data_IF_046008370727
#
_entry.id   IF_046008370727
#
_cell.length_a   1.000
_cell.length_b   1.000
_cell.length_c   1.000
_cell.angle_alpha   90.00
_cell.angle_beta   90.00
_cell.angle_gamma   90.00
#
_symmetry.space_group_name_H-M   'P 1'
#
loop_
_entity.id
_entity.type
_entity.pdbx_description
1 polymer ?
#
# COMPACT_ATOMS: atom_id res chain seq x y z
N UNK A 1 -2.86 -11.91 -22.44
CA UNK A 1 -4.28 -11.95 -22.44
C UNK A 1 -5.28 -12.04 -23.15
N UNK A 2 -5.60 -12.96 -23.59
CA UNK A 2 -6.24 -13.50 -24.80
C UNK A 2 -7.81 -12.56 -24.54
N UNK A 3 -7.88 -11.89 -25.67
CA UNK A 3 -9.44 -10.81 -25.83
C UNK A 3 -10.45 -10.89 -24.64
N UNK A 4 -10.65 -12.43 -25.00
CA UNK A 4 -12.43 -13.26 -24.34
C UNK A 4 -11.77 -12.91 -22.68
N UNK A 5 -10.46 -13.00 -22.20
CA UNK A 5 -10.22 -12.98 -20.77
C UNK A 5 -10.51 -11.32 -20.44
N UNK A 6 -10.11 -10.50 -21.17
CA UNK A 6 -10.24 -9.03 -21.00
C UNK A 6 -11.80 -8.61 -20.78
N UNK A 7 -12.42 -9.19 -22.06
CA UNK A 7 -14.26 -8.98 -21.47
C UNK A 7 -14.84 -9.46 -20.70
N UNK A 8 -14.59 -10.35 -20.45
CA UNK A 8 -15.10 -11.14 -18.85
C UNK A 8 -14.75 -10.83 -17.16
N UNK A 9 -13.27 -10.39 -17.66
CA UNK A 9 -13.27 -9.65 -16.26
C UNK A 9 -13.62 -7.95 -16.33
N UNK A 10 -13.96 -7.75 -17.59
CA UNK A 10 -14.63 -6.37 -17.71
C UNK A 10 -16.22 -5.93 -16.97
N UNK A 11 -16.87 -7.17 -18.06
CA UNK A 11 -18.03 -7.51 -17.32
C UNK A 11 -18.35 -7.34 -15.37
N UNK A 12 -16.97 -9.04 -14.97
CA UNK A 12 -16.94 -9.03 -13.63
C UNK A 12 -17.00 -7.74 -12.59
N UNK A 13 -16.08 -6.55 -13.54
CA UNK A 13 -16.14 -5.74 -12.92
C UNK A 13 -17.26 -4.51 -12.86
N UNK A 14 -17.92 -4.69 -13.73
CA UNK A 14 -19.48 -3.77 -14.30
C UNK A 14 -20.35 -4.58 -13.37
N UNK A 15 -20.21 -6.03 -12.97
CA UNK A 15 -20.95 -6.46 -11.90
C UNK A 15 -20.76 -6.23 -10.55
N UNK A 16 -19.66 -6.09 -10.54
CA UNK A 16 -19.40 -5.30 -8.72
C UNK A 16 -19.76 -3.95 -8.28
N UNK A 17 -19.54 -3.71 -9.82
CA UNK A 17 -19.73 -1.73 -9.58
C UNK A 17 -21.37 -1.78 -9.13
N UNK A 18 -22.37 -2.74 -10.21
CA UNK A 18 -23.90 -1.96 -9.85
C UNK A 18 -24.41 -2.90 -8.62
N UNK A 19 -23.69 -3.86 -8.62
CA UNK A 19 -23.79 -4.51 -7.39
C UNK A 19 -23.54 -3.23 -5.54
N UNK A 20 -22.72 -2.02 -5.94
CA UNK A 20 -22.15 -1.22 -4.88
C UNK A 20 -23.47 -0.93 -4.80
N UNK A 21 -24.69 -0.64 -5.55
CA UNK A 21 -25.71 0.20 -5.38
C UNK A 21 -26.46 -0.03 -4.27
N UNK A 22 -26.41 -1.70 -4.31
CA UNK A 22 -27.55 -2.85 -3.27
C UNK A 22 -26.86 -3.21 -1.97
N UNK A 23 -25.33 -2.68 -2.21
CA UNK A 23 -24.84 -3.37 -0.66
C UNK A 23 -23.92 -2.25 -0.53
N UNK A 24 -23.97 -1.67 1.39
CA UNK A 24 -23.85 -0.98 2.07
C UNK A 24 -22.22 -0.86 1.77
N UNK A 25 -21.00 0.22 2.12
CA UNK A 25 -20.02 -0.10 2.58
C UNK A 25 -19.87 -0.70 4.02
N UNK A 26 -20.60 -0.86 4.55
CA UNK A 26 -21.20 -1.28 6.23
C UNK A 26 -21.15 -2.58 6.25
N UNK A 27 -22.16 -3.22 5.50
CA UNK A 27 -22.39 -4.84 5.28
C UNK A 27 -21.24 -5.30 4.30
N UNK A 28 -20.44 -4.36 3.66
CA UNK A 28 -19.25 -5.05 2.57
C UNK A 28 -18.64 -5.77 3.60
N UNK A 29 -17.65 -4.52 4.30
CA UNK A 29 -16.95 -4.68 5.16
C UNK A 29 -16.84 -5.26 6.26
N UNK A 30 -18.33 -5.35 7.54
CA UNK A 30 -18.36 -6.22 8.32
C UNK A 30 -18.76 -7.80 7.81
N UNK A 31 -19.12 -8.38 6.58
CA UNK A 31 -19.43 -9.34 6.38
C UNK A 31 -17.75 -10.12 5.80
N UNK A 32 -16.70 -9.28 5.52
CA UNK A 32 -15.75 -9.88 4.84
C UNK A 32 -14.41 -9.94 6.37
N UNK A 33 -14.80 -8.94 7.35
CA UNK A 33 -13.99 -9.05 8.62
C UNK A 33 -14.31 -10.27 9.17
N UNK A 34 -15.71 -10.85 8.72
CA UNK A 34 -16.54 -11.87 10.19
C UNK A 34 -15.84 -12.94 9.36
N UNK A 35 -15.70 -13.25 7.84
CA UNK A 35 -15.24 -14.28 7.43
C UNK A 35 -13.68 -14.70 7.01
N UNK A 36 -12.79 -13.56 7.86
CA UNK A 36 -11.47 -13.55 7.73
C UNK A 36 -11.07 -13.92 9.48
N UNK A 37 -12.30 -13.02 10.61
CA UNK A 37 -11.45 -13.13 11.79
C UNK A 37 -12.35 -14.61 12.56
N UNK A 38 -13.55 -14.96 12.04
CA UNK A 38 -14.53 -15.43 12.28
C UNK A 38 -15.28 -15.05 13.55
N UNK A 39 -15.16 -13.35 14.06
CA UNK A 39 -15.67 -13.10 15.18
C UNK A 39 -16.97 -11.76 14.41
N UNK A 40 -17.79 -11.72 14.79
CA UNK A 40 -18.90 -10.49 14.94
C UNK A 40 -18.35 -9.00 15.33
N UNK A 41 -18.26 -8.25 14.79
CA UNK A 41 -17.83 -6.70 14.97
C UNK A 41 -18.78 -5.58 15.00
N UNK A 42 -18.86 -5.12 15.97
CA UNK A 42 -19.40 -3.46 15.79
C UNK A 42 -18.68 -2.22 15.24
N UNK A 43 -18.54 -2.58 13.94
CA UNK A 43 -17.99 -1.31 13.15
C UNK A 43 -18.33 -0.02 13.37
N UNK A 44 -18.82 0.21 14.53
CA UNK A 44 -19.29 1.72 14.94
C UNK A 44 -18.86 2.19 16.03
N UNK A 45 -18.67 1.36 16.97
CA UNK A 45 -17.48 1.27 18.39
C UNK A 45 -16.33 0.06 18.11
N UNK A 46 -15.23 0.41 17.16
CA UNK A 46 -14.33 -0.41 16.76
C UNK A 46 -13.53 -0.85 17.78
N UNK A 47 -12.73 -1.28 18.01
CA UNK A 47 -11.65 -1.87 19.61
C UNK A 47 -10.43 -2.15 18.93
N UNK A 48 -10.31 -3.38 17.71
CA UNK A 48 -9.29 -3.87 17.01
C UNK A 48 -8.55 -3.04 16.54
N UNK A 49 -7.43 -3.18 15.89
CA UNK A 49 -6.60 -2.43 14.39
C UNK A 49 -7.73 -2.82 13.22
N UNK A 50 -7.63 -3.96 13.05
CA UNK A 50 -8.69 -4.39 11.84
C UNK A 50 -10.46 -3.48 11.89
N UNK A 51 -10.79 -3.51 13.33
CA UNK A 51 -12.20 -3.13 13.32
C UNK A 51 -12.24 -1.42 12.84
N UNK A 52 -10.79 -1.30 13.29
CA UNK A 52 -10.76 0.62 13.27
C UNK A 52 -10.39 1.01 11.92
N UNK A 53 -9.50 0.11 11.33
CA UNK A 53 -9.44 0.76 10.07
C UNK A 53 -10.70 0.03 9.04
N UNK A 54 -11.31 -0.61 9.37
CA UNK A 54 -12.82 -1.04 8.51
C UNK A 54 -14.04 0.43 8.80
N UNK A 55 -13.68 0.60 10.13
CA UNK A 55 -14.79 1.65 10.49
C UNK A 55 -14.54 3.32 9.83
N UNK A 56 -12.95 3.40 9.48
CA UNK A 56 -12.40 4.57 8.73
C UNK A 56 -12.88 4.02 7.17
N UNK A 57 -12.83 3.33 6.67
CA UNK A 57 -13.59 2.76 5.36
C UNK A 57 -14.82 3.17 5.05
N UNK A 58 -15.33 3.28 6.21
CA UNK A 58 -17.04 3.42 5.97
C UNK A 58 -17.51 4.83 6.46
N UNK A 59 -16.89 5.18 7.00
CA UNK A 59 -17.40 6.29 7.79
C UNK A 59 -16.71 7.90 7.77
N UNK A 60 -15.00 7.28 6.83
CA UNK A 60 -14.42 8.41 7.01
C UNK A 60 -13.67 8.79 5.35
N UNK A 61 -14.42 9.56 4.93
CA UNK A 61 -14.01 9.97 3.41
C UNK A 61 -13.26 11.64 3.47
N UNK A 62 -12.34 11.77 4.51
CA UNK A 62 -11.74 12.89 3.81
C UNK A 62 -10.89 12.96 2.92
N UNK A 63 -10.97 13.76 2.54
CA UNK A 63 -10.20 14.21 0.65
C UNK A 63 -8.93 14.29 0.79
N UNK A 64 -8.33 14.52 1.52
CA UNK A 64 -7.53 14.37 2.27
C UNK A 64 -6.64 12.74 1.92
N UNK A 65 -6.86 11.64 2.43
CA UNK A 65 -6.79 10.53 2.12
C UNK A 65 -6.80 10.18 0.67
N UNK A 66 -7.54 10.78 -0.16
CA UNK A 66 -7.59 10.69 -1.57
C UNK A 66 -6.30 10.93 -2.55
N UNK A 67 -5.65 12.07 -1.73
CA UNK A 67 -4.93 13.07 -2.35
C UNK A 67 -3.44 12.21 -1.87
N UNK A 68 -3.48 11.56 -0.68
CA UNK A 68 -2.31 10.55 0.32
C UNK A 68 -2.28 9.44 -0.80
N UNK A 69 -3.21 8.57 -1.66
CA UNK A 69 -3.26 7.31 -1.87
C UNK A 69 -3.32 7.32 -3.39
N UNK A 70 -3.21 8.61 -4.30
CA UNK A 70 -2.73 8.91 -5.22
C UNK A 70 -0.96 9.15 -5.15
N UNK A 71 -0.90 8.30 -5.95
CA UNK A 71 0.61 7.95 -6.36
C UNK A 71 1.37 8.92 -6.91
N UNK A 72 0.47 9.87 -8.03
CA UNK A 72 0.86 11.18 -8.20
C UNK A 72 1.18 12.22 -7.71
N UNK A 73 0.22 12.78 -7.00
CA UNK A 73 -0.54 13.77 -6.36
C UNK A 73 0.35 13.77 -4.92
N UNK A 74 0.36 12.41 -4.40
CA UNK A 74 1.46 12.45 -2.79
C UNK A 74 2.58 12.80 -3.20
N UNK A 75 3.15 12.51 -3.98
CA UNK A 75 4.65 13.27 -4.33
C UNK A 75 5.04 14.55 -3.88
N UNK A 76 4.27 15.89 -4.03
CA UNK A 76 4.04 17.12 -3.68
C UNK A 76 3.83 17.15 -2.46
N UNK A 77 3.28 15.97 -1.65
CA UNK A 77 2.74 15.90 -0.06
C UNK A 77 4.15 15.88 0.87
N UNK A 78 5.28 14.77 -0.18
CA UNK A 78 6.14 14.24 0.41
C UNK A 78 7.55 15.15 0.49
N UNK A 79 7.98 16.01 -0.72
CA UNK A 79 8.73 16.88 -0.98
C UNK A 79 8.53 18.31 -0.01
N UNK A 80 7.32 18.56 0.15
CA UNK A 80 7.10 19.16 1.27
C UNK A 80 7.04 19.34 2.69
N UNK A 81 7.39 18.01 3.02
CA UNK A 81 7.50 17.58 4.35
C UNK A 81 8.65 16.67 4.99
N UNK A 82 9.60 16.35 3.96
CA UNK A 82 10.83 15.80 4.23
C UNK A 82 11.44 15.70 3.33
N UNK A 83 12.71 16.23 3.29
CA UNK A 83 13.99 15.79 2.57
C UNK A 83 15.09 14.38 3.06
N UNK A 84 14.54 13.61 3.92
CA UNK A 84 15.21 12.87 3.93
C UNK A 84 14.62 11.46 3.16
N UNK A 85 14.10 11.39 2.25
CA UNK A 85 13.75 10.15 1.80
C UNK A 85 13.53 11.14 0.03
N UNK A 86 13.57 10.16 -1.09
CA UNK A 86 13.38 10.33 -2.06
C UNK A 86 12.22 9.83 -2.96
N UNK A 87 11.39 10.36 -3.42
CA UNK A 87 10.19 9.77 -4.41
C UNK A 87 11.00 9.35 -5.49
N UNK A 88 10.49 7.69 -5.79
CA UNK A 88 10.98 7.47 -7.19
C UNK A 88 11.20 8.09 -8.53
N UNK A 89 12.42 8.48 -9.28
CA UNK A 89 12.20 9.66 -10.52
C UNK A 89 11.11 8.90 -11.34
N UNK A 90 10.34 9.92 -12.17
CA UNK A 90 9.41 9.72 -12.64
C UNK A 90 10.25 10.11 -14.17
N UNK A 91 9.70 9.52 -15.11
CA UNK A 91 10.10 8.96 -16.42
C UNK A 91 9.48 10.24 -17.19
N UNK A 92 8.01 9.57 -17.38
CA UNK A 92 6.78 10.24 -17.80
C UNK A 92 5.34 9.29 -17.64
N UNK A 93 4.34 10.28 -17.87
CA UNK A 93 3.11 10.49 -17.24
C UNK A 93 2.22 10.28 -18.87
N UNK A 94 1.43 8.86 -18.68
CA UNK A 94 0.13 8.72 -19.18
C UNK A 94 -0.86 8.96 -19.45
N UNK A 95 -1.86 9.15 -20.59
CA UNK A 95 -3.21 9.15 -20.20
C UNK A 95 -3.48 7.89 -20.60
N UNK A 96 -3.01 7.71 -21.51
CA UNK A 96 -3.42 6.31 -22.14
C UNK A 96 -2.75 5.69 -22.46
N UNK A 97 -2.84 4.03 -22.27
CA UNK A 97 -2.11 3.15 -22.52
C UNK A 97 -1.50 3.01 -23.91
N UNK A 98 -2.10 3.30 -24.84
CA UNK A 98 -1.44 3.02 -26.67
C UNK A 98 -0.55 4.17 -26.35
N UNK A 99 -0.52 5.56 -26.01
CA UNK A 99 0.74 6.47 -25.50
C UNK A 99 1.74 6.37 -25.17
N UNK A 100 2.19 4.45 -24.87
CA UNK A 100 3.27 4.57 -24.41
C UNK A 100 4.14 4.07 -25.39
N UNK A 101 5.15 4.94 -25.80
CA UNK A 101 6.20 4.46 -26.77
C UNK A 101 7.15 3.90 -25.76
N UNK A 102 6.94 2.25 -25.89
CA UNK A 102 8.38 1.55 -25.81
C UNK A 102 9.51 1.68 -26.03
N UNK A 103 10.02 1.96 -27.24
CA UNK A 103 11.05 1.85 -27.94
C UNK A 103 11.72 3.25 -27.37
N UNK A 104 11.52 4.15 -27.10
CA UNK A 104 11.86 5.33 -26.14
C UNK A 104 12.38 5.15 -24.56
N UNK A 105 11.50 3.97 -23.94
CA UNK A 105 11.85 3.95 -22.52
C UNK A 105 13.28 3.40 -22.41
N UNK A 106 14.10 3.39 -20.87
CA UNK A 106 15.29 2.71 -20.19
C UNK A 106 15.13 1.47 -20.60
N UNK A 107 16.57 0.75 -20.03
CA UNK A 107 16.31 -0.87 -20.18
C UNK A 107 15.51 -1.56 -19.10
N UNK A 108 15.49 -0.86 -17.77
CA UNK A 108 14.54 -1.02 -16.93
C UNK A 108 14.02 0.09 -16.26
N UNK A 109 12.40 -0.38 -16.68
CA UNK A 109 11.39 0.82 -15.72
C UNK A 109 9.98 -0.11 -15.30
N UNK A 110 9.64 1.19 -14.12
CA UNK A 110 7.95 0.56 -13.38
C UNK A 110 7.08 1.21 -14.13
N UNK A 111 6.14 0.51 -14.79
CA UNK A 111 4.54 1.20 -14.93
C UNK A 111 3.27 1.06 -14.04
N UNK A 112 2.74 1.86 -13.60
CA UNK A 112 1.50 1.68 -12.59
C UNK A 112 0.66 2.77 -12.94
N UNK A 113 -0.45 2.37 -12.16
CA UNK A 113 -1.52 3.46 -12.34
C UNK A 113 -1.51 4.08 -11.02
N UNK A 114 -1.91 5.14 -11.26
CA UNK A 114 -1.99 6.22 -9.82
C UNK A 114 -2.86 5.99 -8.72
N UNK A 115 -4.06 5.44 -9.12
CA UNK A 115 -5.36 5.31 -9.19
C UNK A 115 -5.43 4.33 -7.87
N UNK A 116 -4.51 3.31 -7.89
CA UNK A 116 -5.02 1.58 -7.68
C UNK A 116 -4.54 1.04 -6.74
N UNK A 117 -4.34 0.09 -6.48
CA UNK A 117 -3.10 -1.29 -5.78
C UNK A 117 -3.11 -2.13 -7.57
N UNK A 118 -1.76 -2.25 -7.66
CA UNK A 118 -2.03 -3.81 -8.53
C UNK A 118 -1.80 -3.99 -9.69
N UNK A 119 -2.09 -2.75 -10.55
CA UNK A 119 -1.72 -2.59 -11.70
C UNK A 119 -0.34 -2.87 -12.17
N UNK A 120 1.13 -2.79 -11.28
CA UNK A 120 1.98 -2.62 -11.43
C UNK A 120 2.28 -3.66 -12.63
N UNK A 121 3.53 -2.76 -13.52
CA UNK A 121 4.44 -3.81 -14.35
C UNK A 121 5.80 -3.26 -14.11
N UNK A 122 6.45 -4.45 -14.14
CA UNK A 122 7.93 -4.32 -13.93
C UNK A 122 8.90 -4.57 -15.09
N UNK A 123 9.68 -3.55 -15.54
CA UNK A 123 10.20 -4.00 -16.95
C UNK A 123 12.01 -4.23 -16.30
N UNK A 124 12.75 -5.75 -16.03
CA UNK A 124 13.82 -5.77 -15.69
C UNK A 124 14.90 -5.66 -16.82
N UNK A 125 14.42 -5.99 -17.95
CA UNK A 125 15.10 -5.62 -19.06
C UNK A 125 14.30 -6.14 -20.49
N UNK A 126 14.99 -5.04 -21.37
CA UNK A 126 13.55 -4.94 -22.63
C UNK A 126 13.91 -6.22 -23.13
N UNK A 127 14.49 -7.42 -23.19
CA UNK A 127 14.75 -8.70 -24.03
C UNK A 127 13.49 -9.40 -23.53
N UNK A 128 13.14 -9.83 -23.90
CA UNK A 128 11.27 -10.41 -23.50
C UNK A 128 10.27 -9.37 -23.21
N UNK A 129 10.76 -8.16 -23.09
CA UNK A 129 9.90 -7.97 -22.50
C UNK A 129 8.11 -7.64 -23.08
N UNK A 130 7.30 -8.21 -22.51
CA UNK A 130 5.83 -8.41 -23.44
C UNK A 130 4.81 -7.15 -23.40
N UNK A 131 5.40 -5.95 -24.25
CA UNK A 131 4.76 -4.75 -24.52
C UNK A 131 3.24 -4.56 -24.73
N UNK A 132 2.73 -5.61 -25.30
CA UNK A 132 1.67 -5.57 -25.60
C UNK A 132 0.79 -6.46 -24.02
N UNK A 133 1.03 -7.29 -23.56
CA UNK A 133 0.83 -7.77 -22.13
C UNK A 133 0.50 -6.59 -21.26
N UNK A 134 1.47 -6.25 -21.23
CA UNK A 134 2.26 -4.40 -19.90
C UNK A 134 0.29 -3.54 -20.43
N UNK A 135 0.67 -2.78 -21.75
CA UNK A 135 -0.20 -2.03 -22.15
C UNK A 135 -1.95 -2.53 -22.50
N UNK A 136 -2.33 -3.84 -22.49
CA UNK A 136 -3.35 -4.31 -22.08
C UNK A 136 -3.79 -4.66 -20.18
N UNK A 137 -2.57 -4.29 -19.63
CA UNK A 137 -2.82 -4.60 -18.39
C UNK A 137 -3.48 -3.51 -18.04
N UNK A 138 -2.51 -2.22 -18.44
CA UNK A 138 -2.73 -0.79 -17.73
C UNK A 138 -4.29 -0.07 -18.48
N UNK A 139 -4.71 -0.37 -19.37
CA UNK A 139 -5.62 -0.25 -20.43
C UNK A 139 -6.68 -0.76 -19.56
N UNK A 140 -6.67 -1.75 -18.90
CA UNK A 140 -7.60 -2.47 -18.37
C UNK A 140 -8.07 -1.68 -16.52
N UNK A 141 -6.59 -1.63 -16.37
CA UNK A 141 -6.69 -0.84 -14.98
C UNK A 141 -7.50 0.56 -15.16
N UNK A 142 -6.92 1.12 -15.83
CA UNK A 142 -7.46 2.75 -16.43
C UNK A 142 -8.99 2.92 -16.26
N UNK A 143 -9.63 1.56 -16.74
CA UNK A 143 -11.29 1.46 -16.78
C UNK A 143 -11.85 1.04 -16.06
N UNK A 144 -11.04 1.09 -14.58
CA UNK A 144 -11.60 0.52 -13.44
C UNK A 144 -11.52 1.39 -12.09
N UNK A 145 -12.23 2.31 -11.54
CA UNK A 145 -12.54 2.34 -10.58
C UNK A 145 -12.32 1.51 -9.11
N UNK A 146 -10.92 1.17 -8.27
CA UNK A 146 -10.90 0.26 -7.41
C UNK A 146 -12.45 0.23 -6.42
N UNK A 147 -12.25 1.39 -6.28
CA UNK A 147 -13.65 1.74 -4.90
C UNK A 147 -15.08 0.79 -4.96
N UNK A 148 -15.13 0.19 -6.51
CA UNK A 148 -16.29 -0.63 -6.71
C UNK A 148 -15.88 -1.90 -6.78
N UNK A 149 -14.48 -2.31 -6.50
CA UNK A 149 -13.84 -3.81 -6.21
C UNK A 149 -13.83 -4.18 -4.59
N UNK A 150 -13.12 -3.14 -4.07
CA UNK A 150 -12.58 -3.22 -2.29
C UNK A 150 -13.30 -2.14 -2.04
N UNK A 151 -14.61 -1.46 -1.97
CA UNK A 151 -14.66 -0.27 -0.88
C UNK A 151 -13.43 0.43 -0.32
N UNK A 152 -12.57 0.73 -0.91
CA UNK A 152 -11.75 1.50 -0.25
C UNK A 152 -12.13 2.93 -1.07
N UNK A 153 -12.24 3.84 -0.14
CA UNK A 153 -13.28 5.11 -0.08
C UNK A 153 -11.70 6.36 -0.97
N UNK A 154 -10.76 6.04 -0.19
CA UNK A 154 -9.62 6.52 -0.84
C UNK A 154 -9.17 6.61 -1.92
N UNK A 155 -9.50 5.68 -3.15
CA UNK A 155 -9.42 5.50 -4.64
C UNK A 155 -10.43 6.17 -5.10
N UNK A 156 -11.65 6.52 -4.70
CA UNK A 156 -12.58 6.30 -5.21
C UNK A 156 -13.06 7.84 -6.47
N UNK A 157 -12.06 8.67 -6.08
CA UNK A 157 -11.92 10.25 -6.58
C UNK A 157 -10.76 10.46 -7.23
N UNK A 158 -9.85 9.36 -7.20
CA UNK A 158 -8.71 9.84 -8.27
C UNK A 158 -8.46 9.80 -9.83
N UNK A 159 -8.07 10.82 -10.29
CA UNK A 159 -8.74 10.45 -11.76
C UNK A 159 -7.18 9.55 -12.35
N UNK A 160 -7.68 8.70 -12.86
CA UNK A 160 -6.37 7.50 -13.69
C UNK A 160 -5.64 8.00 -14.57
N UNK A 161 -4.08 8.43 -14.53
CA UNK A 161 -3.31 7.79 -15.58
C UNK A 161 -2.11 6.90 -14.84
N UNK A 162 -1.37 6.95 -16.33
CA UNK A 162 -0.31 6.01 -16.15
C UNK A 162 0.70 6.72 -15.71
N UNK A 163 2.18 6.45 -15.06
CA UNK A 163 3.21 6.50 -14.18
C UNK A 163 4.06 5.73 -15.00
N UNK A 164 5.38 6.34 -15.56
CA UNK A 164 6.72 5.61 -15.34
C UNK A 164 7.36 5.93 -15.12
N UNK A 165 8.45 5.11 -14.02
CA UNK A 165 8.88 5.32 -13.09
C UNK A 165 10.50 4.81 -13.29
N UNK A 166 11.48 4.93 -12.59
CA UNK A 166 12.88 4.60 -12.60
C UNK A 166 12.43 3.09 -11.92
N UNK A 167 13.18 2.08 -12.25
CA UNK A 167 13.37 0.64 -11.39
C UNK A 167 14.46 0.82 -10.30
N UNK A 168 14.22 0.70 -9.47
CA UNK A 168 15.08 0.86 -7.93
C UNK A 168 15.55 -0.93 -7.84
N UNK A 169 16.80 -1.08 -8.16
CA UNK A 169 17.82 -2.07 -7.76
C UNK A 169 18.00 -2.31 -6.30
N UNK A 170 17.13 -2.41 -5.44
CA UNK A 170 17.43 -2.41 -3.91
C UNK A 170 18.43 -3.82 -3.35
N UNK A 171 19.14 -4.32 -4.32
CA UNK A 171 19.61 -5.74 -4.15
C UNK A 171 20.95 -5.48 -4.67
N UNK A 172 21.30 -4.42 -5.49
CA UNK A 172 22.94 -3.72 -6.13
C UNK A 172 23.88 -3.02 -5.26
N UNK A 173 24.50 -4.92 -5.17
CA UNK A 173 25.92 -4.96 -3.82
C UNK A 173 25.26 -5.30 -2.33
N UNK A 174 24.22 -5.22 -2.48
CA UNK A 174 23.49 -5.86 -1.28
C UNK A 174 23.16 -7.54 -1.23
N UNK A 175 23.48 -8.14 0.29
CA UNK A 175 22.56 -9.27 0.46
C UNK A 175 21.17 -9.69 0.43
N UNK A 176 20.56 -10.21 -0.30
CA UNK A 176 19.31 -10.54 -0.81
C UNK A 176 18.60 -10.84 0.47
N UNK A 177 18.77 -11.24 1.80
CA UNK A 177 18.93 -12.63 2.63
C UNK A 177 18.97 -11.94 3.62
N UNK A 178 19.60 -10.86 3.56
CA UNK A 178 19.69 -9.76 4.76
C UNK A 178 18.93 -8.01 4.33
N UNK A 179 18.84 -7.86 3.10
CA UNK A 179 18.28 -6.35 3.12
C UNK A 179 16.77 -6.45 2.75
N UNK A 180 15.87 -5.96 4.00
CA UNK A 180 14.65 -5.22 4.11
C UNK A 180 14.31 -4.99 2.50
N UNK A 181 13.41 -5.89 1.53
CA UNK A 181 12.68 -4.55 0.22
C UNK A 181 12.12 -3.96 0.85
N UNK A 182 10.96 -3.81 1.94
CA UNK A 182 10.48 -2.56 1.93
C UNK A 182 10.19 -2.54 3.51
N UNK A 183 10.82 -1.27 4.31
CA UNK A 183 10.47 -1.22 5.68
C UNK A 183 8.88 -0.39 5.85
N UNK A 184 7.72 -1.25 6.23
CA UNK A 184 6.49 -0.47 6.56
C UNK A 184 6.05 0.24 7.61
N UNK A 185 6.35 1.49 8.17
CA UNK A 185 6.20 1.81 8.97
C UNK A 185 5.12 2.28 9.42
N UNK A 186 4.27 2.02 10.47
CA UNK A 186 3.15 2.08 11.23
C UNK A 186 3.26 3.21 12.07
N UNK A 187 2.83 4.14 11.70
CA UNK A 187 2.42 5.39 12.19
C UNK A 187 1.01 6.09 13.37
N UNK A 188 0.67 6.06 14.06
CA UNK A 188 -0.57 6.50 15.25
C UNK A 188 -0.12 8.07 15.38
N UNK A 189 -1.21 8.66 15.44
CA UNK A 189 -0.94 10.05 15.53
C UNK A 189 0.38 10.94 15.56
N UNK A 190 0.85 10.44 14.51
CA UNK A 190 2.06 11.30 13.57
C UNK A 190 3.61 10.67 14.30
N UNK A 191 3.00 9.32 15.21
CA UNK A 191 4.31 8.47 15.69
C UNK A 191 4.76 7.27 15.33
N UNK A 192 5.51 7.22 15.04
CA UNK A 192 6.18 5.58 14.72
C UNK A 192 6.18 4.91 15.79
N UNK A 193 5.31 3.56 15.68
CA UNK A 193 4.81 2.82 16.82
C UNK A 193 5.58 1.31 16.68
N UNK A 194 5.81 0.86 15.21
CA UNK A 194 6.13 -0.18 14.93
C UNK A 194 6.37 -0.49 13.83
N UNK A 195 7.59 -1.27 12.72
CA UNK A 195 7.59 -1.39 11.75
C UNK A 195 7.93 -2.91 10.67
N UNK A 196 7.25 -3.06 10.13
CA UNK A 196 6.85 -4.54 9.13
C UNK A 196 8.24 -4.12 8.54
N UNK A 197 9.63 -4.84 8.52
CA UNK A 197 10.30 -5.24 7.47
C UNK A 197 9.83 -6.35 6.61
N UNK A 198 9.73 -6.61 5.73
CA UNK A 198 10.08 -7.48 4.36
C UNK A 198 11.43 -7.80 3.99
N UNK A 199 11.44 -9.20 3.29
CA UNK A 199 12.35 -10.42 3.05
C UNK A 199 11.73 -11.22 1.58
N UNK A 200 12.78 -11.20 1.39
CA UNK A 200 12.36 -12.57 0.04
C UNK A 200 13.73 -13.32 -0.25
N UNK A 201 13.86 -14.67 0.03
CA UNK A 201 14.98 -15.17 0.31
C UNK A 201 14.97 -16.12 -1.48
N UNK A 202 16.26 -16.70 -1.59
CA UNK A 202 16.76 -16.65 -2.93
C UNK A 202 15.76 -17.95 -3.26
N UNK A 203 14.97 -18.76 -2.51
CA UNK A 203 14.18 -19.21 -2.85
C UNK A 203 12.46 -18.88 -3.56
N UNK A 204 12.57 -17.38 -3.15
CA UNK A 204 11.29 -16.94 -3.58
C UNK A 204 10.11 -16.99 -2.10
N UNK A 205 10.77 -17.28 -0.95
CA UNK A 205 10.17 -17.72 0.12
C UNK A 205 10.11 -15.87 0.95
N UNK A 206 8.66 -15.60 1.22
CA UNK A 206 8.61 -14.22 1.79
C UNK A 206 8.65 -14.37 3.43
N UNK A 207 9.10 -13.23 3.79
CA UNK A 207 9.37 -13.27 5.47
C UNK A 207 8.94 -11.85 6.04
N UNK A 208 8.24 -11.50 6.90
CA UNK A 208 7.93 -10.15 7.69
C UNK A 208 8.70 -10.43 9.19
N UNK A 209 9.08 -9.62 9.18
CA UNK A 209 9.77 -9.30 10.53
C UNK A 209 8.97 -8.03 11.11
N UNK A 210 8.59 -7.73 12.73
CA UNK A 210 7.97 -6.62 12.86
C UNK A 210 9.06 -5.91 14.15
N UNK A 211 9.38 -5.08 13.75
CA UNK A 211 10.40 -4.37 15.04
C UNK A 211 9.63 -3.16 15.29
N UNK A 212 10.04 -2.63 16.80
CA UNK A 212 9.81 -1.61 17.60
C UNK A 212 11.28 -0.58 16.44
N UNK A 213 10.80 1.07 17.41
CA UNK A 213 11.81 2.41 17.12
C UNK A 213 13.15 1.89 17.11
N UNK A 214 13.94 0.99 18.01
CA UNK A 214 15.06 0.43 18.86
C UNK A 214 15.41 -0.60 17.61
N UNK A 215 14.76 -1.22 16.78
CA UNK A 215 15.04 -2.32 15.89
C UNK A 215 14.48 -3.55 16.65
N UNK A 216 13.93 -3.85 17.84
CA UNK A 216 14.14 -4.80 18.89
C UNK A 216 12.77 -5.74 18.05
N UNK A 217 13.00 -6.77 17.73
CA UNK A 217 11.76 -7.80 17.58
C UNK A 217 10.97 -8.13 18.58
N UNK A 218 9.59 -7.99 17.69
CA UNK A 218 8.08 -7.58 18.63
C UNK A 218 7.83 -8.80 18.56
N UNK A 219 7.24 -9.33 19.76
CA UNK A 219 6.45 -10.60 20.36
C UNK A 219 5.25 -11.26 19.33
N UNK A 220 5.07 -11.08 18.26
CA UNK A 220 3.84 -10.85 17.60
C UNK A 220 4.46 -10.98 15.86
N UNK A 221 3.75 -11.61 14.76
CA UNK A 221 3.90 -11.61 13.86
C UNK A 221 2.74 -10.89 12.77
N UNK A 222 3.28 -10.58 11.69
CA UNK A 222 2.07 -10.12 10.69
C UNK A 222 2.05 -10.43 9.40
N UNK A 223 1.17 -11.42 8.49
CA UNK A 223 0.63 -12.20 7.78
C UNK A 223 1.55 -13.50 7.37
N UNK A 224 3.36 -12.92 7.61
CA UNK A 224 4.18 -13.62 7.03
C UNK A 224 4.72 -14.30 8.53
N UNK A 225 5.72 -15.47 8.31
CA UNK A 225 6.64 -15.70 9.60
C UNK A 225 7.77 -14.94 9.45
N UNK A 226 8.24 -14.71 10.66
CA UNK A 226 9.69 -14.22 10.83
C UNK A 226 10.75 -14.87 9.52
N UNK A 227 12.36 -14.12 10.20
CA UNK A 227 12.91 -14.78 9.00
C UNK A 227 13.51 -15.82 9.92
N UNK A 228 14.56 -16.36 9.63
CA UNK A 228 15.00 -17.85 10.30
C UNK A 228 16.07 -17.11 11.11
N UNK A 229 16.67 -16.01 10.73
CA UNK A 229 17.76 -15.63 11.14
C UNK A 229 17.69 -14.13 11.58
N UNK A 230 18.56 -13.85 12.69
CA UNK A 230 18.60 -12.18 12.86
C UNK A 230 19.52 -11.22 11.67
N UNK A 231 18.55 -10.40 12.31
CA UNK A 231 18.56 -9.25 10.93
C UNK A 231 19.31 -8.17 11.15
N UNK A 232 20.12 -7.41 10.85
CA UNK A 232 20.88 -6.31 11.81
C UNK A 232 19.78 -5.23 11.19
N UNK A 233 20.27 -4.20 12.06
CA UNK A 233 19.59 -2.44 12.27
C UNK A 233 20.12 -1.80 10.36
N UNK A 234 19.22 -1.94 9.48
CA UNK A 234 19.87 -0.96 8.32
C UNK A 234 20.40 0.43 8.92
N UNK A 235 21.90 1.02 8.00
CA UNK A 235 22.17 2.22 9.14
C UNK A 235 20.90 3.38 8.63
N UNK A 236 20.09 3.09 7.21
CA UNK A 236 19.12 4.25 7.02
C UNK A 236 18.00 4.13 7.73
N UNK A 237 17.72 3.19 8.73
CA UNK A 237 16.70 2.81 9.62
C UNK A 237 15.95 4.36 10.60
N UNK A 238 16.96 5.02 11.07
CA UNK A 238 16.57 5.94 12.16
C UNK A 238 16.16 7.28 11.12
N UNK A 239 16.76 7.33 9.84
CA UNK A 239 16.05 7.88 8.91
C UNK A 239 14.80 7.99 8.34
N UNK A 240 14.38 6.76 8.17
CA UNK A 240 12.99 5.88 7.57
C UNK A 240 13.03 6.35 8.72
N UNK A 241 12.39 5.73 9.66
CA UNK A 241 11.69 6.13 11.00
C UNK A 241 11.37 7.54 11.09
N UNK A 242 12.39 8.48 11.10
CA UNK A 242 12.15 9.96 11.27
C UNK A 242 11.15 11.00 9.90
N UNK A 243 11.81 10.55 8.80
CA UNK A 243 10.72 10.77 7.96
C UNK A 243 9.22 10.56 7.84
N UNK A 244 8.76 9.04 8.17
CA UNK A 244 7.63 8.66 8.98
C UNK A 244 6.98 9.45 9.30
N UNK A 245 7.68 9.86 10.48
CA UNK A 245 7.05 10.48 11.44
C UNK A 245 6.73 11.79 11.01
N UNK A 246 7.35 12.42 9.97
CA UNK A 246 7.13 14.08 9.27
C UNK A 246 6.20 13.70 8.31
N UNK A 247 5.81 12.37 7.99
CA UNK A 247 4.95 12.14 6.90
C UNK A 247 3.72 11.88 7.23
N UNK A 248 3.60 11.18 8.42
CA UNK A 248 2.20 11.12 9.27
C UNK A 248 1.89 11.80 10.25
N UNK A 249 2.78 13.01 10.25
CA UNK A 249 2.33 14.73 11.43
C UNK A 249 0.78 15.02 10.93
N UNK A 250 -0.29 14.75 11.66
CA UNK A 250 -1.49 15.43 11.58
C UNK A 250 -2.22 14.34 10.78
N UNK A 251 -2.02 12.84 10.81
CA UNK A 251 -2.65 11.69 10.14
C UNK A 251 -3.05 11.10 11.69
N UNK A 252 -4.04 10.77 11.93
CA UNK A 252 -4.58 9.47 13.39
C UNK A 252 -3.71 7.93 12.65
N UNK A 253 -3.80 7.80 11.85
CA UNK A 253 -2.86 6.37 11.44
C UNK A 253 -2.72 6.75 10.31
N UNK A 254 -1.84 6.14 9.72
CA UNK A 254 -1.21 5.93 8.72
C UNK A 254 0.27 4.49 8.26
N UNK A 255 0.79 3.66 7.60
CA UNK A 255 1.34 2.87 7.08
C UNK A 255 2.32 3.34 6.05
N UNK A 256 3.50 4.05 6.45
CA UNK A 256 4.62 4.58 5.57
C UNK A 256 5.41 3.67 5.13
N UNK A 257 5.42 3.18 3.65
CA UNK A 257 5.88 2.57 3.06
C UNK A 257 7.31 3.22 2.09
N UNK A 258 8.55 2.48 2.61
CA UNK A 258 10.00 3.02 2.38
C UNK A 258 10.82 1.94 2.19
N UNK A 259 11.39 1.70 0.66
CA UNK A 259 12.25 0.90 0.19
C UNK A 259 13.44 1.90 0.61
N UNK A 260 14.45 0.91 1.09
CA UNK A 260 15.63 0.70 1.28
C UNK A 260 16.97 0.74 0.28
N UNK A 261 17.65 1.49 -0.28
CA UNK A 261 18.78 1.09 -1.13
C UNK A 261 20.27 1.63 -0.66
N UNK A 262 20.82 0.92 -0.20
CA UNK A 262 21.84 1.57 1.06
C UNK A 262 21.63 2.55 1.58
N UNK A 263 22.24 4.33 1.34
CA UNK A 263 22.70 4.79 1.76
C UNK A 263 20.80 5.66 1.52
N UNK A 264 20.44 5.20 0.72
CA UNK A 264 19.13 6.35 -0.32
C UNK A 264 17.90 5.44 0.24
N UNK A 265 16.73 6.33 0.55
CA UNK A 265 15.57 5.77 1.27
C UNK A 265 14.40 6.25 -0.06
N UNK A 266 13.59 5.34 -0.32
CA UNK A 266 12.64 5.87 -1.66
C UNK A 266 11.72 5.44 -0.92
N UNK A 267 10.37 6.60 -0.99
CA UNK A 267 9.02 6.35 -0.92
C UNK A 267 8.48 5.81 -1.65
N UNK A 268 7.40 4.47 -1.54
CA UNK A 268 6.84 4.36 -2.08
C UNK A 268 5.24 3.88 -2.22
N UNK A 269 4.32 4.01 -0.94
CA UNK A 269 3.31 4.70 -0.79
C UNK A 269 3.31 5.30 1.01
N UNK A 270 1.86 5.99 1.18
CA UNK A 270 1.20 6.10 2.23
C UNK A 270 -0.12 5.19 1.89
N UNK A 271 -0.41 4.15 3.00
CA UNK A 271 -1.59 3.05 3.25
C UNK A 271 -2.12 3.36 4.60
N UNK A 272 -3.19 4.05 4.26
CA UNK A 272 -4.09 4.45 5.03
C UNK A 272 -5.38 2.97 5.80
N UNK A 273 -5.36 2.12 5.04
CA UNK A 273 -5.74 0.86 5.45
C UNK A 273 -5.52 -0.18 4.66
N UNK A 274 -4.42 -0.58 5.36
CA UNK A 274 -3.81 -2.08 5.03
C UNK A 274 -4.53 -3.28 5.16
N UNK A 275 -4.46 -4.08 4.29
CA UNK A 275 -5.23 -5.12 3.49
C UNK A 275 -6.82 -5.01 4.09
N UNK A 276 -7.21 -3.65 4.03
CA UNK A 276 -8.83 -3.43 4.03
C UNK A 276 -9.10 -3.94 5.79
N UNK A 277 -8.41 -3.38 6.94
CA UNK A 277 -8.47 -3.88 8.34
C UNK A 277 -9.19 -5.40 7.91
N UNK A 278 -8.07 -6.21 7.57
CA UNK A 278 -8.22 -7.91 7.82
C UNK A 278 -6.91 -8.45 7.38
N UNK A 279 -5.86 -7.98 8.42
CA UNK A 279 -4.89 -8.25 8.33
C UNK A 279 -4.70 -9.48 9.43
N UNK A 280 -3.95 -10.42 9.52
CA UNK A 280 -3.60 -11.61 10.05
C UNK A 280 -2.58 -11.46 11.10
N UNK A 281 -2.68 -11.28 12.39
CA UNK A 281 -1.92 -10.83 13.43
C UNK A 281 -1.83 -11.99 14.56
N UNK A 282 -0.68 -12.37 14.67
CA UNK A 282 -0.55 -13.61 15.25
C UNK A 282 0.44 -13.32 17.24
N UNK A 283 -0.03 -13.81 17.86
CA UNK A 283 -1.19 -13.85 18.48
C UNK A 283 -2.24 -12.72 18.47
N UNK A 284 -3.66 -13.17 18.27
CA UNK A 284 -4.81 -12.65 18.04
C UNK A 284 -4.90 -11.17 18.70
N UNK A 285 -4.63 -11.56 20.25
CA UNK A 285 -4.44 -10.55 20.93
C UNK A 285 -4.25 -9.03 21.04
N UNK A 286 -2.76 -9.34 19.65
CA UNK A 286 -2.49 -7.87 19.25
C UNK A 286 -3.25 -6.86 18.13
N UNK A 287 -3.87 -8.14 17.64
CA UNK A 287 -5.14 -6.95 17.02
C UNK A 287 -6.10 -5.94 17.58
N UNK A 288 -5.95 -6.44 19.19
CA UNK A 288 -6.75 -5.54 19.81
C UNK A 288 -5.53 -4.89 20.78
N UNK A 289 -4.45 -4.58 21.25
CA UNK A 289 -3.45 -3.98 21.39
C UNK A 289 -3.00 -3.09 20.63
N UNK A 290 -2.77 -3.48 19.47
CA UNK A 290 -2.63 -2.18 18.29
C UNK A 290 -3.69 -1.56 17.77
N UNK A 291 -4.83 -1.74 18.40
CA UNK A 291 -6.26 -1.45 18.22
C UNK A 291 -6.05 0.12 19.25
N UNK A 292 -5.84 -0.31 20.69
CA UNK A 292 -5.53 0.64 21.57
C UNK A 292 -4.52 1.91 21.44
N UNK A 293 -3.67 1.80 20.51
CA UNK A 293 -2.97 2.86 19.64
C UNK A 293 -3.97 3.65 19.35
N UNK A 294 -4.38 3.70 18.86
CA UNK A 294 -5.40 4.56 17.66
C UNK A 294 -6.46 4.79 18.51
N UNK A 295 -6.37 6.38 18.99
CA UNK A 295 -7.66 7.24 19.22
C UNK A 295 -8.44 7.24 18.27
N UNK A 296 -9.77 7.23 17.58
CA UNK A 296 -10.26 7.76 16.48
C UNK A 296 -11.33 8.97 16.86
N UNK A 297 -11.25 10.04 16.24
CA UNK A 297 -12.07 11.28 16.63
C UNK A 297 -13.77 10.71 16.86
N UNK A 298 -14.84 11.26 17.24
CA UNK A 298 -15.97 10.50 16.79
C UNK A 298 -16.67 11.27 16.07
N UNK A 299 -17.47 10.52 15.30
CA UNK A 299 -17.95 10.63 13.63
C UNK A 299 -18.73 11.74 13.86
N UNK A 300 -19.59 12.43 15.00
CA UNK A 300 -20.13 13.89 15.04
C UNK A 300 -19.74 15.18 14.79
N UNK A 301 -18.07 15.03 14.78
CA UNK A 301 -17.14 15.92 14.49
C UNK A 301 -16.43 16.06 13.13
N UNK A 302 -16.90 14.94 12.05
CA UNK A 302 -16.64 14.44 11.00
C UNK A 302 -17.42 15.18 9.65
N UNK A 303 -18.55 15.55 9.83
CA UNK A 303 -19.17 16.18 8.71
C UNK A 303 -19.55 17.91 9.10
N UNK A 304 -18.52 18.33 9.34
CA UNK A 304 -17.90 19.13 8.62
C UNK A 304 -17.55 20.25 7.39
#
# INVERSE_FOLDING_TARGET
MNKLNGHLKYAEYLLRKWRSFFTTDLHFHTTRLYKSSGKLSNLRQPVTLNEKLCHRLIFDHNTLYTFLADKLAVREYVHARTQKIKTVPLISIYNKAEDIDFSVLPEKFVLKCNHDCGSTVICTSRDGFNTTKAANRLKFALKRNMYYTTREWQYKNIKPVILCEEYIDLFSGQDRNNTPEMLRVHCFHGVACFVEADFTDDSGKGFINVYDRSWRLQPFQMEYPNTPHMIQEPESFCHAITASQELAKGIDYCRVDLMLNKDEIYFSEITLSPKRGKLKITPSEWDARLGEMWHLTPVENRLA
#
